data_IF_174191877050
#
_entry.id   IF_174191877050
#
_cell.length_a   1.000
_cell.length_b   1.000
_cell.length_c   1.000
_cell.angle_alpha   90.00
_cell.angle_beta   90.00
_cell.angle_gamma   90.00
#
_symmetry.space_group_name_H-M   'P 1'
#
loop_
_entity.id
_entity.type
_entity.pdbx_description
1 polymer ?
#
# COMPACT_ATOMS: atom_id res chain seq x y z
N UNK A 1 17.20 -17.60 7.52
CA UNK A 1 16.26 -16.14 6.57
C UNK A 1 14.99 -16.71 6.38
N UNK A 2 13.73 -16.21 7.24
CA UNK A 2 12.70 -16.42 6.76
C UNK A 2 12.44 -15.23 5.47
N UNK A 3 11.74 -15.34 4.33
CA UNK A 3 11.23 -14.71 3.24
C UNK A 3 9.83 -13.92 3.49
N UNK A 4 9.64 -14.10 4.80
CA UNK A 4 8.10 -13.71 5.37
C UNK A 4 8.10 -12.24 5.57
N UNK A 5 6.58 -11.94 5.20
CA UNK A 5 6.77 -10.01 5.35
C UNK A 5 6.05 -9.99 6.30
N UNK A 6 6.65 -9.03 7.25
CA UNK A 6 5.69 -8.50 8.46
C UNK A 6 4.76 -7.78 7.51
N UNK A 7 3.55 -7.84 7.91
CA UNK A 7 1.81 -7.55 7.35
C UNK A 7 1.35 -6.42 8.42
N UNK A 8 1.47 -4.68 8.23
CA UNK A 8 0.94 -3.22 9.21
C UNK A 8 -0.60 -3.17 8.42
N UNK A 9 -1.84 -3.76 9.31
CA UNK A 9 -3.38 -3.60 9.03
C UNK A 9 -3.67 -2.61 9.43
N UNK A 10 -3.12 -2.11 10.14
CA UNK A 10 -4.03 -0.96 11.54
C UNK A 10 -3.94 0.37 10.63
N UNK A 11 -3.16 1.06 9.76
CA UNK A 11 -3.57 1.56 8.64
C UNK A 11 -5.49 1.99 8.36
N UNK A 12 -5.83 3.10 8.90
CA UNK A 12 -7.32 3.62 8.92
C UNK A 12 -7.67 3.55 7.08
N UNK A 13 -7.05 4.10 6.55
CA UNK A 13 -7.54 4.37 4.89
C UNK A 13 -6.40 4.33 3.76
N UNK A 14 -6.81 5.13 3.17
CA UNK A 14 -5.97 5.02 2.04
C UNK A 14 -6.66 6.32 0.81
N UNK A 15 -5.76 7.78 0.86
CA UNK A 15 -6.27 8.86 0.49
C UNK A 15 -5.28 8.67 -0.95
N UNK A 16 -5.97 9.06 -1.85
CA UNK A 16 -6.19 9.62 -3.34
C UNK A 16 -5.63 10.87 -3.58
N UNK A 17 -4.56 10.84 -4.05
CA UNK A 17 -3.88 12.21 -4.36
C UNK A 17 -3.02 12.27 -5.66
N UNK A 18 -3.18 13.56 -6.06
CA UNK A 18 -3.03 13.76 -7.40
C UNK A 18 -1.61 15.06 -7.80
N UNK A 19 -0.51 14.68 -7.52
CA UNK A 19 0.62 15.56 -7.83
C UNK A 19 1.46 15.24 -8.69
N UNK A 20 1.91 16.16 -9.65
CA UNK A 20 2.67 16.69 -10.72
C UNK A 20 2.66 16.00 -12.11
N UNK A 21 1.68 15.10 -12.28
CA UNK A 21 1.51 14.16 -13.09
C UNK A 21 1.15 12.66 -12.84
N UNK A 22 1.24 12.59 -11.26
CA UNK A 22 1.20 10.93 -11.13
C UNK A 22 0.51 10.95 -9.80
N UNK A 23 -0.45 9.68 -9.79
CA UNK A 23 -0.98 9.36 -8.61
C UNK A 23 -0.47 9.00 -7.49
N UNK A 24 -0.49 9.60 -6.38
CA UNK A 24 0.08 9.48 -4.84
C UNK A 24 -0.96 8.71 -4.15
N UNK A 25 -0.62 7.47 -3.45
CA UNK A 25 -1.06 6.25 -2.61
C UNK A 25 -0.81 6.95 -1.36
N UNK A 26 -1.82 7.73 -0.52
CA UNK A 26 -1.29 7.77 0.86
C UNK A 26 -1.84 6.88 2.16
N UNK A 27 -1.12 5.98 2.61
CA UNK A 27 -1.74 5.12 3.54
C UNK A 27 -1.58 6.00 4.81
N UNK A 28 -2.79 6.15 5.62
CA UNK A 28 -3.28 7.08 6.40
C UNK A 28 -3.21 6.31 8.30
N UNK A 29 -2.65 6.78 9.12
CA UNK A 29 -2.02 6.00 10.05
C UNK A 29 -2.50 6.65 11.38
N UNK A 30 -3.28 6.32 12.58
CA UNK A 30 -3.60 6.95 13.92
C UNK A 30 -2.97 7.18 14.79
N UNK A 31 -2.02 6.33 14.68
CA UNK A 31 -1.13 6.12 15.49
C UNK A 31 0.43 7.23 14.75
N UNK A 32 1.02 7.72 15.62
CA UNK A 32 2.24 8.88 15.03
C UNK A 32 3.25 8.38 14.94
N UNK A 33 3.85 7.58 16.05
CA UNK A 33 5.01 6.44 16.07
C UNK A 33 4.98 5.64 15.12
N UNK A 34 3.98 4.74 14.90
CA UNK A 34 4.01 4.07 14.26
C UNK A 34 4.23 4.08 12.70
N UNK A 35 3.45 5.60 11.99
CA UNK A 35 3.65 6.55 11.04
C UNK A 35 4.91 6.76 10.83
N UNK A 36 5.83 7.07 11.42
CA UNK A 36 7.68 7.59 11.57
C UNK A 36 8.07 5.77 11.55
N UNK A 37 7.84 5.11 12.00
CA UNK A 37 8.54 4.12 11.76
C UNK A 37 8.50 3.06 10.71
N UNK A 38 7.36 3.10 10.04
CA UNK A 38 6.84 2.66 8.60
C UNK A 38 7.36 3.89 7.88
N UNK A 39 7.34 5.23 8.00
CA UNK A 39 7.99 5.72 6.83
C UNK A 39 9.27 5.69 7.14
N UNK A 40 10.10 5.48 7.87
CA UNK A 40 11.60 5.36 7.67
C UNK A 40 11.94 4.02 7.56
N UNK A 41 11.25 3.13 7.50
CA UNK A 41 11.29 1.56 7.20
C UNK A 41 10.72 1.81 5.20
N UNK A 42 10.08 2.73 5.04
CA UNK A 42 9.75 2.76 3.34
C UNK A 42 10.97 3.74 2.91
N UNK A 43 11.08 4.43 3.45
CA UNK A 43 12.30 5.48 2.65
C UNK A 43 13.58 4.04 2.62
N UNK A 44 13.50 3.51 2.82
CA UNK A 44 14.94 2.47 2.23
C UNK A 44 14.62 1.95 1.37
N UNK A 45 13.22 1.28 0.54
CA UNK A 45 12.42 0.57 -0.30
C UNK A 45 13.10 0.82 -1.48
N UNK A 46 13.21 0.09 -2.59
CA UNK A 46 14.24 0.48 -3.80
C UNK A 46 12.86 0.54 -4.49
N UNK A 47 12.97 1.58 -5.28
CA UNK A 47 11.90 1.93 -6.35
C UNK A 47 11.92 0.80 -7.41
N UNK A 48 12.98 0.20 -8.09
CA UNK A 48 13.20 -0.72 -8.69
C UNK A 48 12.13 -2.27 -8.54
N UNK A 49 12.10 -2.26 -6.78
CA UNK A 49 12.00 -3.76 -6.43
C UNK A 49 10.21 -3.40 -5.50
N UNK A 50 10.02 -2.32 -5.31
CA UNK A 50 8.88 -1.89 -4.61
C UNK A 50 7.53 -2.68 -5.47
N UNK A 51 6.48 -3.02 -4.77
CA UNK A 51 5.03 -3.65 -5.29
C UNK A 51 4.12 -2.93 -4.95
N UNK A 52 3.26 -2.97 -5.49
CA UNK A 52 1.81 -2.81 -5.53
C UNK A 52 0.74 -3.71 -5.66
N UNK A 53 -0.09 -4.43 -5.38
CA UNK A 53 -0.83 -5.27 -5.66
C UNK A 53 -2.37 -4.75 -5.19
N UNK A 54 -2.64 -4.31 -6.35
CA UNK A 54 -4.68 -4.15 -5.69
C UNK A 54 -5.76 -5.17 -5.99
N UNK A 55 -6.41 -5.88 -4.84
CA UNK A 55 -7.24 -6.86 -5.06
C UNK A 55 -8.41 -6.55 -5.43
N UNK A 56 -9.20 -6.60 -6.24
CA UNK A 56 -10.82 -6.59 -6.19
C UNK A 56 -11.15 -7.83 -5.91
N UNK A 57 -11.88 -7.89 -4.66
CA UNK A 57 -13.08 -8.76 -4.41
C UNK A 57 -14.31 -8.62 -4.86
N UNK A 58 -15.02 -9.23 -4.56
CA UNK A 58 -16.46 -10.07 -5.21
C UNK A 58 -17.35 -8.91 -4.96
N UNK A 59 -17.28 -8.37 -3.71
CA UNK A 59 -17.93 -7.72 -2.53
C UNK A 59 -18.31 -6.36 -2.87
N UNK A 60 -17.78 -6.08 -3.83
CA UNK A 60 -17.41 -3.70 -3.76
C UNK A 60 -16.55 -3.61 -3.08
N UNK A 61 -15.43 -4.59 -2.63
CA UNK A 61 -14.51 -4.08 -2.15
C UNK A 61 -13.24 -4.71 -2.39
N UNK A 62 -11.95 -3.76 -1.85
CA UNK A 62 -10.69 -4.53 -2.48
C UNK A 62 -9.35 -4.07 -1.44
N UNK A 63 -8.63 -4.72 -1.63
CA UNK A 63 -7.40 -5.07 -0.92
C UNK A 63 -6.35 -4.27 -1.45
N UNK A 64 -5.67 -3.79 -0.73
CA UNK A 64 -4.05 -3.30 -1.23
C UNK A 64 -2.77 -3.75 -0.50
N UNK A 65 -1.94 -4.50 -1.37
CA UNK A 65 -0.85 -4.81 -0.89
C UNK A 65 0.37 -4.22 -1.25
N UNK A 66 1.29 -3.47 -0.53
CA UNK A 66 2.17 -2.58 -0.46
C UNK A 66 3.82 -3.32 -0.17
N UNK A 67 4.52 -3.67 -0.74
CA UNK A 67 5.76 -4.09 0.25
C UNK A 67 6.95 -4.47 -1.04
N UNK A 68 8.09 -3.89 -0.21
CA UNK A 68 9.36 -4.48 -0.91
C UNK A 68 9.93 -5.94 -1.56
N UNK A 69 9.97 -6.36 -2.36
CA UNK A 69 10.95 -7.16 -2.82
C UNK A 69 12.12 -8.45 -1.45
N UNK A 70 11.18 -9.22 -0.50
CA UNK A 70 11.92 -9.62 0.54
C UNK A 70 13.27 -10.45 0.10
N UNK A 71 13.72 -10.61 -1.36
CA UNK A 71 15.07 -11.13 -1.73
C UNK A 71 16.37 -10.04 -1.59
N UNK A 72 15.34 -8.64 -1.54
CA UNK A 72 16.02 -7.43 -2.26
C UNK A 72 16.26 -6.20 -1.05
N UNK A 73 15.63 -6.77 0.19
CA UNK A 73 15.81 -6.13 1.09
C UNK A 73 16.86 -6.49 2.09
N UNK A 74 17.36 -4.95 2.11
CA UNK A 74 18.63 -4.88 3.16
C UNK A 74 18.54 -5.18 4.64
N UNK A 75 17.01 -5.08 5.04
CA UNK A 75 16.39 -4.96 6.34
C UNK A 75 16.33 -6.07 6.82
N UNK A 76 16.73 -6.58 8.05
CA UNK A 76 16.02 -8.05 8.66
C UNK A 76 14.33 -8.43 8.48
N UNK A 77 13.73 -7.09 8.62
CA UNK A 77 12.66 -6.97 9.01
C UNK A 77 11.66 -6.98 7.32
N UNK A 78 11.12 -7.49 6.56
CA UNK A 78 10.50 -7.71 5.71
C UNK A 78 9.55 -6.76 6.08
N UNK A 79 8.98 -5.61 6.28
CA UNK A 79 7.60 -5.03 6.22
C UNK A 79 7.13 -4.94 4.90
N UNK A 80 5.50 -5.15 5.02
CA UNK A 80 4.43 -4.98 4.16
C UNK A 80 3.21 -4.17 4.82
N UNK A 81 2.70 -3.26 3.67
CA UNK A 81 1.53 -3.13 4.26
C UNK A 81 0.31 -3.81 3.92
N UNK A 82 -0.62 -3.94 4.34
CA UNK A 82 -1.77 -5.15 3.71
C UNK A 82 -3.15 -4.62 4.42
N UNK A 83 -3.78 -4.04 3.72
CA UNK A 83 -5.44 -3.76 4.20
C UNK A 83 -6.31 -4.54 3.52
N UNK A 84 -7.54 -4.58 3.94
CA UNK A 84 -8.74 -4.95 2.78
C UNK A 84 -9.99 -4.56 3.86
N UNK A 85 -11.01 -4.71 3.19
CA UNK A 85 -12.40 -3.89 3.47
C UNK A 85 -12.26 -2.72 2.75
N UNK A 86 -12.13 -2.02 2.13
CA UNK A 86 -11.72 -0.91 1.36
C UNK A 86 -13.09 -1.03 0.18
N UNK A 87 -13.97 0.30 0.55
CA UNK A 87 -14.63 0.05 -0.80
C UNK A 87 -14.28 0.21 -2.24
N UNK A 88 -14.85 -0.19 -3.10
CA UNK A 88 -14.02 0.34 -4.71
C UNK A 88 -14.54 1.13 -5.12
N UNK A 89 -16.08 1.54 -4.46
CA UNK A 89 -16.73 2.87 -5.00
C UNK A 89 -15.89 4.44 -4.75
N UNK A 90 -16.23 5.12 -4.97
CA UNK A 90 -15.55 6.87 -5.01
C UNK A 90 -14.06 7.14 -5.42
N UNK A 91 -13.36 7.03 -4.45
CA UNK A 91 -11.55 7.43 -4.73
C UNK A 91 -10.78 6.33 -5.49
N UNK A 92 -11.13 5.27 -5.14
CA UNK A 92 -10.56 4.01 -6.46
C UNK A 92 -10.85 3.83 -7.71
N UNK A 93 -12.42 4.10 -7.73
CA UNK A 93 -12.86 3.95 -8.97
C UNK A 93 -11.93 5.18 -9.98
N UNK A 94 -11.77 6.46 -9.59
CA UNK A 94 -11.45 7.62 -10.29
C UNK A 94 -10.13 7.42 -10.20
N UNK A 95 -9.41 6.82 -9.31
CA UNK A 95 -7.68 6.58 -9.53
C UNK A 95 -7.47 4.88 -10.04
N UNK A 96 -8.22 4.42 -10.25
CA UNK A 96 -7.93 2.67 -11.12
C UNK A 96 -7.70 2.97 -12.66
N UNK A 97 -7.89 4.50 -12.94
CA UNK A 97 -7.57 4.59 -14.93
C UNK A 97 -6.18 4.76 -14.49
N UNK A 98 -6.16 5.86 -13.86
CA UNK A 98 -4.35 6.31 -13.55
C UNK A 98 -3.47 5.38 -13.26
N UNK A 99 -3.92 4.71 -12.24
CA UNK A 99 -2.86 3.52 -11.84
C UNK A 99 -2.50 2.63 -13.49
N UNK A 100 -3.26 2.64 -13.83
CA UNK A 100 -3.18 1.40 -15.24
C UNK A 100 -2.39 2.25 -16.14
N UNK A 101 -2.35 3.70 -16.11
CA UNK A 101 -1.76 4.59 -17.34
C UNK A 101 -0.23 4.65 -16.57
N UNK A 102 0.15 4.87 -15.20
CA UNK A 102 1.59 5.29 -15.00
C UNK A 102 1.43 4.65 -13.29
N UNK A 103 2.52 4.32 -12.99
CA UNK A 103 2.43 3.60 -11.38
C UNK A 103 2.60 4.86 -10.37
N UNK A 104 1.98 4.53 -9.55
CA UNK A 104 1.84 5.54 -8.16
C UNK A 104 2.45 5.89 -7.56
N UNK A 105 3.13 6.89 -6.89
CA UNK A 105 3.97 7.02 -6.07
C UNK A 105 3.02 6.66 -4.18
N UNK A 106 3.50 6.15 -3.62
CA UNK A 106 3.72 5.15 -1.91
C UNK A 106 3.72 6.96 -1.00
N UNK A 107 2.79 7.25 -0.13
CA UNK A 107 3.35 8.09 0.60
C UNK A 107 2.57 7.95 2.31
N UNK A 108 3.06 7.78 2.98
CA UNK A 108 2.70 7.53 4.98
C UNK A 108 2.16 9.16 5.32
N UNK A 109 1.08 8.48 5.54
CA UNK A 109 0.26 9.68 6.01
C UNK A 109 -0.43 9.67 7.65
N UNK A 110 0.05 10.68 8.56
CA UNK A 110 -0.71 10.72 9.88
C UNK A 110 -2.28 11.16 10.25
N UNK A 111 -3.01 10.74 10.65
CA UNK A 111 -3.94 11.64 11.03
C UNK A 111 -4.30 11.57 12.03
N UNK A 112 -5.00 12.19 13.22
CA UNK A 112 -4.96 12.44 14.79
C UNK A 112 -6.53 12.03 14.61
N UNK A 113 -7.40 12.55 13.35
CA UNK A 113 -8.62 12.16 13.15
C UNK A 113 -8.84 12.23 11.50
N UNK A 114 -9.34 11.27 11.36
CA UNK A 114 -9.10 11.39 9.40
C UNK A 114 -10.52 11.70 9.33
N UNK A 115 -11.31 12.57 9.94
CA UNK A 115 -12.51 13.70 9.71
C UNK A 115 -12.14 14.82 9.89
N UNK A 116 -11.10 15.16 10.53
CA UNK A 116 -10.69 16.27 11.00
C UNK A 116 -8.99 16.80 9.53
N UNK A 117 -9.43 17.12 8.60
CA UNK A 117 -8.28 17.33 7.70
C UNK A 117 -6.47 18.14 8.42
N UNK A 118 -7.46 19.23 9.24
CA UNK A 118 -6.31 19.46 10.49
C UNK A 118 -5.29 18.70 11.14
N UNK A 119 -5.47 17.61 11.26
CA UNK A 119 -4.64 16.64 11.84
C UNK A 119 -4.25 15.97 10.98
N UNK A 120 -3.92 15.92 9.58
CA UNK A 120 -3.79 15.23 8.96
C UNK A 120 -2.21 16.02 8.07
N UNK A 121 -1.21 14.90 8.83
CA UNK A 121 0.08 15.59 8.59
C UNK A 121 0.88 14.34 7.62
N UNK A 122 1.59 14.76 6.25
CA UNK A 122 2.28 13.87 5.86
C UNK A 122 3.82 13.64 6.15
N UNK A 123 4.10 12.18 6.52
CA UNK A 123 5.03 11.89 7.25
C UNK A 123 6.36 11.23 6.18
N UNK A 124 5.90 10.80 5.73
CA UNK A 124 7.58 10.42 4.91
C UNK A 124 7.39 11.05 3.19
N UNK A 125 8.52 10.68 2.62
CA UNK A 125 8.89 10.88 1.05
C UNK A 125 7.94 10.44 0.42
N UNK A 126 7.75 10.51 -0.68
CA UNK A 126 6.79 9.60 -1.87
C UNK A 126 8.49 8.99 -2.65
N UNK A 127 7.55 7.65 -2.39
CA UNK A 127 8.19 6.10 -2.93
C UNK A 127 7.64 5.86 -4.37
N UNK A 128 8.39 5.80 -4.99
CA UNK A 128 8.31 5.62 -6.47
C UNK A 128 8.08 4.13 -6.25
N UNK A 129 7.07 3.43 -7.15
CA UNK A 129 7.04 1.99 -7.07
C UNK A 129 6.86 1.89 -8.73
N UNK A 130 7.40 1.01 -9.14
CA UNK A 130 8.17 0.44 -10.50
C UNK A 130 6.86 -0.07 -10.86
N UNK A 131 6.11 -1.29 -9.97
CA UNK A 131 5.07 -2.17 -10.83
C UNK A 131 3.89 -2.00 -9.58
N UNK A 132 2.96 -1.17 -10.13
CA UNK A 132 1.76 -1.57 -9.43
C UNK A 132 0.50 -2.69 -10.49
N UNK A 133 -0.01 -3.09 -9.87
CA UNK A 133 -0.88 -3.98 -10.56
C UNK A 133 -2.17 -4.15 -9.82
N UNK A 134 -3.50 -4.03 -10.47
CA UNK A 134 -4.82 -4.32 -10.50
C UNK A 134 -5.06 -5.93 -10.74
N UNK A 135 -5.35 -6.64 -9.96
CA UNK A 135 -6.21 -8.37 -9.91
C UNK A 135 -7.14 -8.38 -9.33
N UNK A 136 -7.86 -9.39 -10.11
CA UNK A 136 -9.02 -10.33 -8.83
C UNK A 136 -8.36 -11.02 -8.38
N UNK A 137 -9.96 -11.20 -7.22
CA UNK A 137 -9.18 -11.99 -6.00
C UNK A 137 -9.44 -13.72 -6.62
N UNK A 138 -9.86 -13.87 -8.27
CA UNK A 138 -9.46 -15.41 -8.46
C UNK A 138 -7.90 -15.75 -8.99
N UNK A 139 -7.26 -14.23 -9.13
CA UNK A 139 -6.03 -13.89 -9.87
C UNK A 139 -4.93 -14.71 -8.64
N UNK A 140 -5.72 -14.41 -7.12
CA UNK A 140 -4.74 -14.77 -6.18
C UNK A 140 -4.39 -16.54 -5.84
N UNK A 141 -5.04 -17.00 -6.76
CA UNK A 141 -4.37 -18.51 -6.72
C UNK A 141 -3.22 -18.61 -7.68
N UNK A 142 -2.77 -17.85 -8.67
CA UNK A 142 -1.57 -18.21 -9.21
C UNK A 142 -0.19 -17.88 -7.93
N UNK A 143 0.48 -18.42 -8.35
CA UNK A 143 1.87 -18.64 -7.66
C UNK A 143 2.87 -17.57 -8.03
N UNK A 144 2.33 -16.39 -8.66
CA UNK A 144 3.23 -15.28 -8.73
C UNK A 144 2.44 -14.04 -7.33
N UNK A 145 1.66 -14.64 -6.88
CA UNK A 145 0.85 -13.81 -6.14
C UNK A 145 1.14 -14.03 -5.05
N UNK A 146 2.14 -15.09 -4.16
CA UNK A 146 1.99 -16.01 -3.16
C UNK A 146 2.10 -14.70 -1.21
N UNK A 147 2.64 -14.27 -1.91
CA UNK A 147 2.57 -13.27 -0.50
C UNK A 147 1.43 -12.40 -0.25
N UNK A 148 0.60 -12.02 -1.60
CA UNK A 148 -0.49 -11.41 -1.56
C UNK A 148 -1.15 -12.30 -1.03
N UNK A 149 -1.77 -13.08 -0.88
CA UNK A 149 -2.37 -14.43 -0.93
C UNK A 149 -1.81 -15.02 0.36
N UNK A 150 -1.05 -15.14 0.75
CA UNK A 150 -0.67 -14.98 2.57
C UNK A 150 -1.05 -13.92 3.32
N UNK A 151 -0.58 -12.99 2.68
CA UNK A 151 -1.53 -11.23 3.39
C UNK A 151 -2.94 -12.00 3.75
N UNK A 152 -3.68 -12.07 2.93
CA UNK A 152 -5.15 -11.82 2.50
C UNK A 152 -5.73 -12.98 3.19
N UNK A 153 -4.76 -14.19 3.21
CA UNK A 153 -5.66 -15.61 4.27
C UNK A 153 -5.09 -15.44 5.93
N UNK A 154 -4.41 -14.55 5.94
CA UNK A 154 -3.97 -13.85 7.32
C UNK A 154 -4.85 -13.27 8.16
N UNK A 155 -6.21 -12.90 7.47
CA UNK A 155 -6.63 -11.51 8.17
C UNK A 155 -7.93 -12.01 7.34
#
# INVERSE_FOLDING_TARGET
MSLDITWKNNFYGISWAYEKDRLVVSTVFEDKNEALSIAKEIEDWSDKFTRLTIIEKENDEFAICAYQDPQISKNDNNLGLFRTGMRQSGGYEQAKPMIVEKPPLLQIAYAADVRDMNTYEQISRLVPMRKCRIISEKDLKKQEYYYEKTANSQN
#
